data_IF_284729776102
#
_entry.id   IF_284729776102
#
_cell.length_a   1.000
_cell.length_b   1.000
_cell.length_c   1.000
_cell.angle_alpha   90.00
_cell.angle_beta   90.00
_cell.angle_gamma   90.00
#
_symmetry.space_group_name_H-M   'P 1'
#
loop_
_entity.id
_entity.type
_entity.pdbx_description
1 polymer ?
#
# COMPACT_ATOMS: atom_id res chain seq x y z
N UNK A 1 1.62 -7.80 -7.66
CA UNK A 1 0.18 -8.47 -8.14
C UNK A 1 -0.37 -7.50 -9.20
N UNK A 2 0.21 -8.01 -10.19
CA UNK A 2 -0.50 -7.33 -11.21
C UNK A 2 -0.23 -8.16 -12.60
N UNK A 3 -0.76 -7.60 -14.12
CA UNK A 3 -1.05 -8.65 -15.31
C UNK A 3 -0.16 -7.50 -16.31
N UNK A 4 -0.16 -8.07 -17.50
CA UNK A 4 0.31 -7.25 -18.65
C UNK A 4 -0.35 -7.65 -19.80
N UNK A 5 -0.70 -7.47 -20.59
CA UNK A 5 -1.27 -7.96 -21.67
C UNK A 5 -1.23 -7.37 -22.96
N UNK A 6 -0.43 -8.29 -23.84
CA UNK A 6 0.14 -8.16 -25.50
C UNK A 6 0.99 -6.50 -25.15
N UNK A 7 1.38 -6.60 -24.11
CA UNK A 7 2.16 -5.06 -23.79
C UNK A 7 1.62 -3.65 -24.29
N UNK A 8 -0.21 -4.07 -23.93
CA UNK A 8 -0.93 -2.69 -24.34
C UNK A 8 -2.00 -2.69 -22.97
N UNK A 9 -2.35 -3.13 -22.22
CA UNK A 9 -2.71 -2.97 -21.13
C UNK A 9 -2.11 -3.57 -20.06
N UNK A 10 -2.10 -3.26 -18.67
CA UNK A 10 -1.85 -3.59 -17.67
C UNK A 10 -3.06 -3.80 -16.24
N UNK A 11 -2.94 -4.55 -15.81
CA UNK A 11 -3.58 -4.48 -14.59
C UNK A 11 -2.76 -4.15 -13.14
N UNK A 12 -2.96 -3.37 -12.20
CA UNK A 12 -2.02 -3.06 -11.06
C UNK A 12 -3.24 -3.57 -10.06
N UNK A 13 -3.03 -3.60 -8.63
CA UNK A 13 -3.96 -3.66 -7.37
C UNK A 13 -3.68 -4.53 -6.41
N UNK A 14 -4.41 -4.18 -5.21
CA UNK A 14 -4.54 -4.97 -3.99
C UNK A 14 -4.69 -6.62 -4.13
N UNK A 15 -5.37 -7.05 -5.05
CA UNK A 15 -6.06 -8.01 -5.05
C UNK A 15 -5.05 -9.05 -5.39
N UNK A 16 -5.28 -10.34 -4.85
CA UNK A 16 -4.60 -11.59 -5.03
C UNK A 16 -5.53 -12.08 -5.97
N UNK A 17 -5.08 -13.59 -6.80
CA UNK A 17 -5.75 -14.03 -7.72
C UNK A 17 -6.25 -15.53 -7.24
N UNK A 18 -7.17 -15.21 -5.96
CA UNK A 18 -7.99 -16.02 -6.08
C UNK A 18 -9.47 -15.93 -5.36
N UNK A 19 -10.24 -16.37 -5.57
CA UNK A 19 -11.55 -16.38 -5.53
C UNK A 19 -12.39 -15.29 -4.48
N UNK A 20 -11.68 -15.07 -3.14
CA UNK A 20 -11.81 -14.31 -1.87
C UNK A 20 -11.84 -12.98 -2.08
N UNK A 21 -11.00 -12.64 -3.28
CA UNK A 21 -10.15 -11.69 -3.21
C UNK A 21 -11.82 -10.94 -4.46
N UNK A 22 -12.10 -11.51 -4.97
CA UNK A 22 -12.64 -11.11 -5.85
C UNK A 22 -14.85 -10.94 -5.55
N UNK A 23 -14.77 -11.89 -4.59
CA UNK A 23 -15.94 -11.93 -3.62
C UNK A 23 -16.22 -11.39 -2.35
N UNK A 24 -15.36 -11.32 -1.17
CA UNK A 24 -15.34 -11.00 -0.25
C UNK A 24 -14.55 -10.19 0.45
N UNK A 25 -12.88 -9.90 -0.10
CA UNK A 25 -12.33 -9.33 0.33
C UNK A 25 -12.11 -7.38 -0.20
N UNK A 26 -12.74 -6.56 0.30
CA UNK A 26 -12.23 -5.31 -0.16
C UNK A 26 -11.15 -4.87 -0.38
N UNK A 27 -11.10 -4.83 -2.19
CA UNK A 27 -10.15 -4.55 -2.75
C UNK A 27 -9.64 -3.94 -3.85
N UNK A 28 -8.68 -2.81 -4.46
CA UNK A 28 -9.05 -1.92 -5.22
C UNK A 28 -7.63 -1.92 -5.98
N UNK A 29 -7.99 -2.04 -7.90
CA UNK A 29 -7.11 -2.07 -8.66
C UNK A 29 -7.29 -0.62 -9.69
N UNK A 30 -6.58 -0.96 -10.71
CA UNK A 30 -6.53 -0.29 -11.80
C UNK A 30 -6.35 -1.01 -13.22
N UNK A 31 -7.06 -0.62 -13.85
CA UNK A 31 -6.79 -1.00 -15.63
C UNK A 31 -6.09 0.10 -16.39
N UNK A 32 -5.26 -0.04 -16.54
CA UNK A 32 -4.09 1.13 -17.15
C UNK A 32 -3.58 0.45 -18.58
N UNK A 33 -3.93 1.33 -19.77
CA UNK A 33 -3.77 1.44 -20.94
C UNK A 33 -2.54 2.60 -20.94
N UNK A 34 -2.14 3.27 -20.64
CA UNK A 34 -1.19 4.48 -20.53
C UNK A 34 0.16 3.54 -20.99
N UNK A 35 0.81 3.94 -22.00
CA UNK A 35 1.69 3.16 -22.79
C UNK A 35 3.54 2.89 -22.32
N UNK A 36 3.36 4.14 -21.47
CA UNK A 36 4.99 4.61 -20.67
C UNK A 36 4.77 3.54 -19.89
N UNK A 37 3.46 3.69 -18.67
CA UNK A 37 3.06 2.48 -17.81
C UNK A 37 3.14 1.03 -18.06
N UNK A 38 2.49 0.96 -19.05
CA UNK A 38 2.13 -0.40 -19.23
C UNK A 38 3.66 -1.31 -19.84
N UNK A 39 4.77 -0.01 -20.53
CA UNK A 39 5.64 -0.81 -20.83
C UNK A 39 6.69 -0.77 -19.66
N UNK A 40 6.92 -0.16 -18.85
CA UNK A 40 7.57 -0.45 -17.78
C UNK A 40 6.96 -1.22 -16.53
N UNK A 41 5.54 -1.51 -16.53
CA UNK A 41 5.23 -2.99 -15.93
C UNK A 41 5.61 -4.22 -16.56
N UNK A 42 5.93 -4.13 -18.23
CA UNK A 42 6.63 -5.00 -18.81
C UNK A 42 7.77 -5.84 -18.51
N UNK A 43 8.50 -4.59 -18.56
CA UNK A 43 10.04 -4.66 -18.00
C UNK A 43 10.40 -4.78 -16.59
N UNK A 44 9.34 -4.52 -15.69
CA UNK A 44 9.66 -5.35 -14.43
C UNK A 44 9.17 -7.09 -14.58
N UNK A 45 7.88 -7.08 -15.08
CA UNK A 45 7.75 -8.74 -15.33
C UNK A 45 8.96 -9.32 -15.94
N UNK A 46 9.28 -9.03 -17.00
CA UNK A 46 10.82 -9.52 -17.80
C UNK A 46 11.74 -9.62 -17.05
N UNK A 47 12.16 -8.47 -16.12
CA UNK A 47 12.94 -8.62 -14.91
C UNK A 47 13.19 -9.44 -14.05
N UNK A 48 12.15 -9.62 -13.34
CA UNK A 48 11.93 -10.80 -12.04
C UNK A 48 11.48 -12.10 -13.26
N UNK A 49 11.03 -11.98 -14.20
CA UNK A 49 11.21 -13.36 -15.09
C UNK A 49 12.42 -14.15 -14.95
N UNK A 50 13.12 -13.09 -15.44
CA UNK A 50 14.99 -13.41 -15.87
C UNK A 50 15.64 -13.32 -14.38
N UNK A 51 15.35 -13.32 -13.20
CA UNK A 51 15.54 -13.08 -11.83
C UNK A 51 15.37 -14.37 -11.35
N UNK A 52 14.00 -15.13 -11.51
CA UNK A 52 13.87 -16.64 -11.37
C UNK A 52 14.41 -17.33 -12.39
N UNK A 53 14.91 -17.36 -13.15
CA UNK A 53 15.67 -18.21 -14.52
C UNK A 53 17.59 -18.36 -13.73
N UNK A 54 17.50 -17.23 -13.19
CA UNK A 54 19.46 -16.93 -12.83
C UNK A 54 19.21 -17.72 -11.35
N UNK A 55 18.41 -17.14 -10.40
CA UNK A 55 18.20 -18.19 -8.88
C UNK A 55 18.08 -19.45 -9.16
N UNK A 56 17.22 -20.17 -10.36
CA UNK A 56 16.66 -21.80 -10.51
C UNK A 56 18.50 -22.58 -10.83
N UNK A 57 19.32 -21.51 -11.67
CA UNK A 57 20.33 -21.91 -12.45
C UNK A 57 21.61 -21.18 -10.75
N UNK A 58 21.53 -21.21 -9.86
CA UNK A 58 22.21 -21.04 -8.67
C UNK A 58 23.26 -19.69 -9.20
N UNK A 59 22.74 -18.84 -10.37
CA UNK A 59 23.80 -18.05 -10.63
C UNK A 59 23.19 -16.40 -10.28
N UNK A 60 24.12 -15.62 -10.72
CA UNK A 60 23.69 -14.23 -9.81
C UNK A 60 22.58 -13.59 -9.87
N UNK A 61 21.49 -12.66 -9.81
CA UNK A 61 20.40 -12.05 -10.47
C UNK A 61 20.52 -10.88 -10.96
N UNK A 62 20.40 -10.89 -12.21
CA UNK A 62 20.86 -9.61 -12.88
C UNK A 62 20.46 -8.61 -12.28
N UNK A 63 21.16 -7.03 -11.82
CA UNK A 63 20.93 -6.01 -11.65
C UNK A 63 20.43 -4.81 -12.65
N UNK A 64 19.50 -4.29 -12.69
CA UNK A 64 19.46 -3.07 -13.78
C UNK A 64 20.60 -1.87 -13.81
N UNK A 65 21.00 -1.69 -14.94
CA UNK A 65 21.59 -0.20 -14.93
C UNK A 65 21.33 1.01 -14.19
N UNK A 66 21.45 1.52 -12.74
CA UNK A 66 20.69 3.27 -12.52
C UNK A 66 20.94 3.66 -14.25
N UNK A 67 20.04 4.76 -14.23
CA UNK A 67 19.43 5.64 -15.49
C UNK A 67 19.07 6.72 -15.07
N UNK A 68 19.73 7.98 -14.86
CA UNK A 68 19.35 9.32 -14.18
C UNK A 68 18.26 9.35 -14.72
N UNK A 69 17.16 9.42 -13.76
CA UNK A 69 15.56 9.61 -14.61
C UNK A 69 15.62 11.16 -13.60
N UNK A 70 14.30 11.53 -14.01
CA UNK A 70 13.67 13.02 -13.55
C UNK A 70 11.87 12.67 -13.45
N UNK A 71 11.73 12.53 -12.39
CA UNK A 71 10.31 12.34 -12.05
C UNK A 71 9.85 13.14 -13.14
N UNK A 72 8.42 12.00 -13.64
CA UNK A 72 7.80 12.00 -15.27
C UNK A 72 6.78 13.86 -14.39
N UNK A 73 6.37 14.18 -15.78
CA UNK A 73 5.16 14.90 -15.15
C UNK A 73 3.93 14.71 -15.73
N UNK A 74 2.80 14.09 -14.56
CA UNK A 74 1.80 13.49 -14.85
C UNK A 74 1.81 12.26 -14.24
N UNK A 75 1.09 10.47 -14.75
CA UNK A 75 1.11 9.51 -13.79
C UNK A 75 1.86 8.91 -14.28
N UNK A 76 3.01 8.23 -13.48
CA UNK A 76 3.63 7.34 -13.77
C UNK A 76 3.77 6.11 -12.52
N UNK A 77 4.75 5.13 -12.99
CA UNK A 77 4.83 3.44 -12.15
C UNK A 77 6.16 3.91 -11.21
N UNK A 78 6.19 3.14 -9.80
CA UNK A 78 7.16 3.31 -8.63
C UNK A 78 6.81 1.99 -8.66
N UNK A 79 7.97 1.38 -8.06
CA UNK A 79 8.25 0.17 -7.19
C UNK A 79 8.96 -0.17 -6.34
N UNK A 80 9.16 -1.21 -5.66
CA UNK A 80 10.24 -1.74 -4.97
C UNK A 80 10.37 -3.38 -5.21
N UNK A 81 11.81 -3.71 -4.40
CA UNK A 81 12.77 -2.57 -4.02
C UNK A 81 13.96 -1.90 -5.39
N UNK A 82 14.36 -0.68 -5.30
CA UNK A 82 14.94 0.38 -5.70
C UNK A 82 15.72 -0.46 -6.84
N UNK A 83 16.91 -2.02 -6.53
CA UNK A 83 17.84 -2.51 -6.82
C UNK A 83 17.62 -2.77 -8.12
N UNK A 84 16.32 -3.54 -7.82
CA UNK A 84 16.24 -4.34 -9.19
C UNK A 84 14.95 -3.49 -10.04
N UNK A 85 14.54 -2.25 -9.95
CA UNK A 85 13.83 -1.36 -11.05
C UNK A 85 14.55 -1.47 -12.13
N UNK A 86 13.53 -1.42 -13.29
CA UNK A 86 14.38 -1.08 -14.54
C UNK A 86 14.23 0.10 -14.94
N UNK A 87 15.20 1.06 -16.20
CA UNK A 87 15.03 2.36 -16.22
C UNK A 87 13.36 2.94 -16.34
N UNK A 88 14.20 4.31 -15.51
CA UNK A 88 12.52 5.05 -15.36
C UNK A 88 11.67 4.45 -14.28
N UNK A 89 11.35 3.54 -14.15
CA UNK A 89 10.73 3.06 -12.49
C UNK A 89 11.22 3.39 -11.01
N UNK A 90 10.46 4.76 -10.75
CA UNK A 90 11.40 4.98 -9.28
C UNK A 90 10.83 4.55 -8.22
N UNK A 91 12.01 4.18 -6.95
CA UNK A 91 11.74 3.85 -5.60
C UNK A 91 10.31 4.06 -4.80
N UNK A 92 9.72 3.00 -4.46
CA UNK A 92 8.45 3.39 -3.65
C UNK A 92 9.14 3.81 -2.32
N UNK A 93 9.93 3.42 -1.74
CA UNK A 93 10.77 3.68 -0.63
C UNK A 93 10.99 5.19 -0.58
N UNK A 94 11.44 5.70 -1.29
CA UNK A 94 12.11 7.22 -1.50
C UNK A 94 10.72 8.01 -2.06
N UNK A 95 10.02 7.53 -2.92
CA UNK A 95 9.16 8.28 -3.26
C UNK A 95 7.68 8.93 -2.28
N UNK A 96 7.38 7.55 -1.69
CA UNK A 96 6.28 7.67 -0.44
C UNK A 96 6.16 8.73 -0.14
N UNK A 97 7.14 9.12 0.79
CA UNK A 97 7.53 9.98 1.79
C UNK A 97 7.36 11.58 1.00
N UNK A 98 8.25 12.12 -0.07
CA UNK A 98 8.36 12.47 -0.87
C UNK A 98 6.85 13.30 -1.69
N UNK A 99 5.93 12.54 -1.18
CA UNK A 99 4.75 12.60 -1.66
C UNK A 99 3.82 13.52 -0.75
N UNK A 100 4.16 12.17 0.79
CA UNK A 100 4.11 13.09 2.06
C UNK A 100 4.31 14.50 2.43
N UNK A 101 5.23 15.21 2.30
CA UNK A 101 5.87 15.93 2.07
C UNK A 101 5.57 17.28 1.55
N UNK A 102 4.89 17.12 -0.08
CA UNK A 102 4.35 18.15 -0.62
C UNK A 102 2.67 18.15 0.38
N UNK A 103 1.99 17.28 0.74
CA UNK A 103 0.61 17.51 1.29
C UNK A 103 0.40 18.56 2.02
N UNK A 104 -0.81 19.48 1.76
CA UNK A 104 -0.77 20.92 2.25
C UNK A 104 -1.71 21.12 3.10
N UNK A 105 -3.19 19.88 3.06
CA UNK A 105 -4.40 20.02 3.75
C UNK A 105 -4.97 18.88 4.25
N UNK A 106 -4.85 17.78 3.50
CA UNK A 106 -5.12 16.45 3.90
C UNK A 106 -4.65 14.88 3.38
N UNK A 107 -4.10 14.16 4.23
CA UNK A 107 -3.91 12.58 3.26
C UNK A 107 -4.69 11.98 3.74
N UNK A 108 -5.74 10.98 2.80
CA UNK A 108 -6.45 9.89 3.22
C UNK A 108 -5.68 8.78 3.15
N UNK A 109 -5.87 8.03 3.07
CA UNK A 109 -4.71 6.26 3.19
C UNK A 109 -5.95 4.94 3.92
N UNK A 110 -5.90 4.56 2.94
CA UNK A 110 -6.60 2.99 3.24
C UNK A 110 -5.59 1.70 3.27
N UNK A 111 -5.12 0.88 4.48
CA UNK A 111 -4.74 -0.24 4.25
C UNK A 111 -5.06 -1.49 4.56
N UNK A 112 -4.32 -2.71 4.05
CA UNK A 112 -5.02 -3.90 5.10
C UNK A 112 -3.81 -3.51 6.63
N UNK A 113 -2.46 -3.01 6.28
CA UNK A 113 -1.76 -3.40 7.35
C UNK A 113 -0.58 -2.22 7.68
N UNK A 114 -0.50 -1.28 8.74
CA UNK A 114 0.62 -0.55 8.81
C UNK A 114 1.41 -0.74 10.15
N UNK A 115 2.55 -0.17 10.20
CA UNK A 115 3.28 -0.36 11.22
C UNK A 115 4.84 0.38 10.65
N UNK A 116 5.13 0.97 12.34
CA UNK A 116 6.98 1.45 11.74
C UNK A 116 7.49 0.48 12.03
N UNK A 117 7.48 -1.08 12.03
CA UNK A 117 8.33 -2.41 11.98
C UNK A 117 8.33 -2.45 10.31
N UNK A 118 10.02 -3.49 10.22
CA UNK A 118 9.77 -4.20 9.53
C UNK A 118 9.88 -6.12 10.05
N UNK A 119 10.55 -7.13 9.55
CA UNK A 119 10.25 -8.45 9.98
C UNK A 119 11.54 -8.66 9.57
N UNK A 120 12.24 -8.71 10.81
CA UNK A 120 13.25 -9.30 10.75
C UNK A 120 14.01 -10.62 11.30
N UNK A 121 15.36 -11.37 11.16
CA UNK A 121 15.43 -12.79 12.04
C UNK A 121 15.02 -12.78 12.79
N UNK A 122 14.95 -14.42 13.35
CA UNK A 122 14.17 -14.69 14.63
C UNK A 122 12.89 -14.05 14.92
N UNK A 123 12.09 -14.03 13.92
CA UNK A 123 10.74 -13.07 14.73
C UNK A 123 11.18 -11.82 14.94
N UNK A 124 12.20 -11.09 14.61
CA UNK A 124 12.05 -9.88 15.18
C UNK A 124 11.56 -8.91 14.77
N UNK A 125 11.14 -7.59 15.12
CA UNK A 125 10.24 -6.50 14.55
C UNK A 125 11.51 -5.43 14.63
N UNK A 126 12.38 -5.42 14.26
CA UNK A 126 13.02 -3.79 13.76
C UNK A 126 12.59 -2.66 13.55
N UNK A 127 12.59 -1.60 14.21
CA UNK A 127 12.11 -0.21 14.06
C UNK A 127 12.16 0.14 12.39
N UNK A 128 11.55 0.44 11.67
CA UNK A 128 11.18 1.05 10.07
C UNK A 128 10.77 2.63 10.20
N UNK A 129 11.51 3.06 9.89
CA UNK A 129 10.96 4.72 10.30
C UNK A 129 10.00 5.45 9.65
N UNK A 130 10.43 4.89 8.35
CA UNK A 130 10.33 5.98 6.87
C UNK A 130 9.05 6.22 6.96
N UNK A 131 7.85 5.59 6.69
CA UNK A 131 6.53 6.01 6.28
C UNK A 131 6.04 6.65 7.63
N UNK A 132 5.94 6.40 8.87
CA UNK A 132 5.75 6.74 10.29
C UNK A 132 6.12 8.85 10.32
N UNK A 133 7.34 8.95 9.82
CA UNK A 133 8.11 9.73 10.13
C UNK A 133 7.45 11.04 9.11
N UNK A 134 7.82 10.37 7.94
CA UNK A 134 6.99 11.05 7.02
C UNK A 134 5.11 11.80 7.43
N UNK A 135 4.70 10.82 7.82
CA UNK A 135 3.33 10.80 8.44
C UNK A 135 3.11 12.01 9.24
N UNK A 136 3.82 11.52 10.44
CA UNK A 136 4.05 12.54 11.45
C UNK A 136 4.88 13.79 11.37
N UNK A 137 5.48 14.01 10.38
CA UNK A 137 5.85 15.03 9.48
C UNK A 137 4.75 15.88 9.19
N UNK A 138 4.70 15.15 8.38
CA UNK A 138 2.87 15.75 7.90
C UNK A 138 1.63 16.50 8.52
N UNK A 139 1.78 15.82 9.48
CA UNK A 139 0.81 15.95 10.63
C UNK A 139 1.31 17.12 11.68
N UNK A 140 2.40 17.39 11.64
CA UNK A 140 3.19 18.66 12.61
C UNK A 140 3.00 19.81 11.61
N UNK A 141 3.02 19.52 9.91
CA UNK A 141 2.99 20.54 9.33
C UNK A 141 1.37 21.29 9.32
N UNK A 142 0.41 20.66 10.19
CA UNK A 142 -0.72 20.95 10.36
C UNK A 142 -1.75 20.10 9.25
N UNK A 143 -1.16 19.04 8.38
CA UNK A 143 -2.06 18.11 7.31
C UNK A 143 -2.99 17.41 8.41
N UNK A 144 -4.23 17.05 7.61
CA UNK A 144 -5.08 15.96 8.53
C UNK A 144 -4.73 14.58 7.87
N UNK A 145 -4.30 13.88 8.75
CA UNK A 145 -4.25 12.59 8.45
C UNK A 145 -5.23 11.94 8.65
N UNK A 146 -5.58 10.73 7.63
CA UNK A 146 -7.04 9.98 7.88
C UNK A 146 -6.29 8.63 8.00
N UNK A 147 -6.47 8.00 8.32
CA UNK A 147 -5.93 6.28 8.28
C UNK A 147 -6.69 5.38 8.85
N UNK A 148 -7.16 4.28 7.82
CA UNK A 148 -8.15 3.67 8.18
C UNK A 148 -7.22 2.13 7.73
N UNK A 149 -7.15 1.34 8.61
CA UNK A 149 -6.54 -0.26 8.99
C UNK A 149 -7.53 -1.05 8.89
N UNK A 150 -7.29 -2.70 8.67
CA UNK A 150 -8.10 -3.70 8.75
C UNK A 150 -8.04 -4.14 10.52
N UNK A 151 -8.99 -4.63 10.68
CA UNK A 151 -8.92 -5.32 12.21
C UNK A 151 -8.16 -6.27 12.15
N UNK A 152 -7.62 -6.85 11.09
CA UNK A 152 -6.26 -7.76 11.35
C UNK A 152 -5.11 -6.86 11.94
N UNK A 153 -4.68 -5.88 12.03
CA UNK A 153 -3.97 -5.05 11.90
C UNK A 153 -4.29 -4.53 13.46
N UNK A 154 -4.61 -5.29 14.54
CA UNK A 154 -5.02 -4.65 15.68
C UNK A 154 -4.22 -5.74 16.83
N UNK A 155 -3.85 -6.65 16.43
CA UNK A 155 -2.48 -7.82 16.92
C UNK A 155 -0.71 -6.65 17.46
N UNK A 156 -0.72 -7.65 18.38
CA UNK A 156 0.58 -6.80 19.08
C UNK A 156 1.98 -7.28 18.23
N UNK A 157 3.08 -6.21 18.21
CA UNK A 157 2.73 -5.05 18.61
C UNK A 157 2.28 -4.04 17.44
N UNK A 158 2.18 -3.90 16.60
CA UNK A 158 1.68 -3.17 15.48
C UNK A 158 0.48 -2.50 16.25
N UNK A 159 -0.79 -2.81 17.04
CA UNK A 159 -1.46 -1.92 17.51
C UNK A 159 -1.32 -0.93 18.47
N UNK A 160 -0.38 -1.39 19.34
CA UNK A 160 0.73 0.24 20.05
C UNK A 160 1.50 0.87 18.93
N UNK A 161 1.50 0.76 17.91
CA UNK A 161 2.18 1.94 16.88
C UNK A 161 1.07 2.32 16.55
N UNK A 162 -0.21 1.83 16.33
CA UNK A 162 -1.62 2.73 15.32
C UNK A 162 -2.01 3.76 16.73
N UNK A 163 -2.10 2.90 18.05
CA UNK A 163 -2.82 3.84 19.07
C UNK A 163 -1.71 5.53 19.78
N UNK A 164 -0.18 4.90 19.14
CA UNK A 164 0.76 6.04 19.35
C UNK A 164 0.56 6.99 18.35
N UNK A 165 0.19 6.40 16.81
CA UNK A 165 -0.08 7.42 15.87
C UNK A 165 -1.38 8.17 16.17
N UNK A 166 -2.51 7.62 16.73
CA UNK A 166 -3.81 8.62 16.94
C UNK A 166 -3.23 9.38 17.55
N UNK A 167 -2.67 9.36 18.34
CA UNK A 167 -2.06 10.56 19.54
C UNK A 167 -1.27 11.84 18.91
N UNK A 168 -0.89 11.47 17.84
CA UNK A 168 -0.56 12.65 16.82
C UNK A 168 -1.77 13.87 16.82
N UNK A 169 -1.32 14.77 16.82
CA UNK A 169 -2.14 16.22 16.53
C UNK A 169 -2.33 16.01 15.00
N UNK A 170 -3.70 15.82 14.46
CA UNK A 170 -4.23 16.61 13.02
C UNK A 170 -4.43 14.74 12.53
N UNK A 171 -3.93 13.76 13.45
CA UNK A 171 -4.27 12.72 12.73
C UNK A 171 -5.52 11.60 13.43
N UNK A 172 -5.81 10.97 12.51
CA UNK A 172 -7.25 9.95 12.92
C UNK A 172 -6.78 8.38 12.48
N UNK A 173 -7.38 7.70 13.47
CA UNK A 173 -6.89 6.32 12.85
C UNK A 173 -7.93 5.57 13.12
N UNK A 174 -8.85 5.18 12.31
CA UNK A 174 -9.95 4.03 12.64
C UNK A 174 -9.70 2.51 12.55
N UNK A 175 -9.91 1.80 12.63
CA UNK A 175 -9.73 0.05 12.56
C UNK A 175 -11.15 -0.01 11.33
N UNK A 176 -11.57 -0.97 10.50
CA UNK A 176 -12.61 -1.34 9.51
C UNK A 176 -12.66 -2.46 10.15
N UNK A 177 -13.65 -3.73 10.75
CA UNK A 177 -14.32 -4.92 10.69
C UNK A 177 -15.32 -5.16 9.78
N UNK A 178 -15.43 -5.83 8.57
CA UNK A 178 -15.98 -5.88 7.91
C UNK A 178 -17.33 -7.16 8.47
N UNK A 179 -18.33 -7.48 8.23
CA UNK A 179 -19.44 -8.13 9.32
C UNK A 179 -19.23 -9.80 8.54
N UNK A 180 -19.30 -10.37 9.27
CA UNK A 180 -19.21 -12.33 8.37
C UNK A 180 -19.81 -12.19 7.39
N UNK A 181 -19.84 -12.92 6.12
CA UNK A 181 -20.49 -13.13 5.16
C UNK A 181 -21.96 -14.03 5.66
N UNK A 182 -23.21 -13.72 4.57
CA UNK A 182 -24.08 -14.33 5.42
C UNK A 182 -24.51 -15.87 5.12
N UNK A 183 -23.39 -16.46 4.42
CA UNK A 183 -23.09 -17.88 4.18
C UNK A 183 -21.89 -18.42 5.17
N UNK A 184 -21.64 -17.45 6.11
CA UNK A 184 -20.84 -18.20 7.09
C UNK A 184 -19.15 -17.51 7.22
N UNK A 185 -18.59 -18.37 8.09
CA UNK A 185 -17.03 -18.05 8.21
C UNK A 185 -15.70 -18.56 7.38
N UNK A 186 -15.44 -17.10 6.57
CA UNK A 186 -14.73 -17.68 5.56
C UNK A 186 -13.06 -17.37 5.85
N UNK A 187 -11.95 -18.23 5.99
CA UNK A 187 -10.90 -18.11 6.34
C UNK A 187 -10.29 -16.63 5.22
N UNK A 188 -9.75 -15.89 5.86
CA UNK A 188 -8.68 -15.29 5.64
C UNK A 188 -9.58 -14.43 4.25
N UNK A 189 -10.99 -14.03 4.80
CA UNK A 189 -11.95 -13.18 4.00
C UNK A 189 -12.64 -12.29 4.73
N UNK A 190 -13.43 -11.75 4.31
CA UNK A 190 -14.34 -10.89 4.93
C UNK A 190 -13.09 -9.08 5.38
N UNK A 191 -12.22 -8.81 4.59
CA UNK A 191 -11.26 -7.94 5.46
C UNK A 191 -11.20 -6.35 4.05
N UNK A 192 -10.57 -5.51 4.69
CA UNK A 192 -10.38 -4.30 4.02
C UNK A 192 -8.80 -5.11 3.34
N UNK A 193 -8.23 -4.70 2.08
CA UNK A 193 -7.10 -4.84 1.71
C UNK A 193 -6.60 -4.04 0.54
N UNK A 194 -7.73 -2.97 -0.21
CA UNK A 194 -6.95 -1.83 -0.48
C UNK A 194 -5.80 -1.47 0.12
N UNK A 195 -4.89 -1.02 -0.59
CA UNK A 195 -3.88 -0.05 -0.54
C UNK A 195 -3.81 1.66 -1.46
N UNK A 196 -4.47 2.04 -0.68
CA UNK A 196 -4.82 3.47 -1.45
C UNK A 196 -4.24 4.26 -0.53
N UNK A 197 -3.89 6.10 -1.53
CA UNK A 197 -3.78 7.06 -0.97
C UNK A 197 -4.39 8.02 -2.06
N UNK A 198 -5.31 8.80 -1.10
CA UNK A 198 -5.52 10.38 -1.40
C UNK A 198 -4.55 11.82 -0.97
N UNK A 199 -3.95 12.43 -1.96
CA UNK A 199 -3.83 13.73 -1.43
C UNK A 199 -4.16 15.10 -1.79
N UNK A 200 -4.75 15.74 -0.79
CA UNK A 200 -5.36 17.14 -1.46
C UNK A 200 -6.41 17.32 -2.31
N UNK A 201 -7.30 15.90 -2.88
CA UNK A 201 -7.81 15.62 -4.46
C UNK A 201 -7.20 15.90 -5.28
N UNK A 202 -5.84 15.72 -5.13
CA UNK A 202 -4.91 16.17 -6.40
C UNK A 202 -4.22 14.73 -6.77
N UNK A 203 -3.70 14.36 -6.01
CA UNK A 203 -3.15 13.08 -6.13
C UNK A 203 -3.57 11.89 -5.36
N UNK A 204 -3.74 10.52 -6.91
CA UNK A 204 -4.26 9.76 -6.40
C UNK A 204 -3.07 8.75 -6.45
N UNK A 205 -3.03 7.51 -5.08
CA UNK A 205 -2.40 6.47 -5.33
C UNK A 205 -2.96 4.84 -5.40
N UNK A 206 -2.85 4.25 -6.31
CA UNK A 206 -3.24 2.67 -5.93
C UNK A 206 -1.78 2.07 -5.98
N UNK A 207 -1.71 0.96 -5.29
CA UNK A 207 -0.45 -0.05 -4.80
C UNK A 207 -0.75 -1.24 -4.71
N UNK A 208 0.39 -2.12 -4.47
CA UNK A 208 0.37 -3.35 -3.62
C UNK A 208 0.55 -3.87 -2.21
N UNK A 209 1.89 -2.83 -1.77
CA UNK A 209 2.28 -2.47 -0.58
C UNK A 209 1.70 -2.08 0.47
N UNK A 210 1.61 -3.24 1.27
CA UNK A 210 1.75 -2.88 2.89
C UNK A 210 2.06 -1.67 3.73
N UNK A 211 1.81 -0.72 4.58
CA UNK A 211 2.89 0.09 5.08
C UNK A 211 3.69 -0.53 6.26
N UNK A 212 4.56 -1.32 6.22
CA UNK A 212 5.95 -1.95 6.94
C UNK A 212 6.65 -2.16 6.27
N UNK A 213 7.79 -1.89 7.14
CA UNK A 213 8.66 -2.54 6.79
C UNK A 213 9.44 -3.82 6.05
N UNK A 214 9.45 -4.32 5.15
CA UNK A 214 10.02 -5.15 3.77
C UNK A 214 9.47 -5.41 2.75
N UNK A 215 8.09 -3.93 3.15
CA UNK A 215 7.11 -4.29 1.43
C UNK A 215 7.89 -2.82 0.28
N UNK A 216 8.54 -2.04 1.04
CA UNK A 216 8.82 -0.85 0.24
C UNK A 216 10.27 -1.35 -0.04
N UNK A 217 10.96 -1.99 0.36
CA UNK A 217 12.82 -2.32 0.35
C UNK A 217 13.38 -3.70 0.40
N UNK A 218 12.50 -5.03 1.17
CA UNK A 218 12.91 -5.91 0.63
C UNK A 218 11.99 -6.95 -0.22
N UNK A 219 10.73 -6.50 -0.81
CA UNK A 219 9.66 -7.35 -1.88
C UNK A 219 9.61 -6.63 -2.54
N UNK A 220 8.96 -7.73 -3.53
CA UNK A 220 8.74 -6.70 -5.18
C UNK A 220 7.24 -6.13 -4.76
N UNK A 221 7.34 -4.76 -5.39
CA UNK A 221 5.55 -4.56 -5.25
C UNK A 221 5.47 -3.15 -6.25
N UNK A 222 4.39 -3.04 -6.37
CA UNK A 222 4.55 -2.19 -7.26
C UNK A 222 2.99 -0.99 -7.12
N UNK A 223 3.12 0.42 -7.72
CA UNK A 223 2.51 1.60 -6.96
C UNK A 223 2.12 2.55 -8.31
N UNK A 224 1.48 3.12 -8.46
CA UNK A 224 1.14 4.07 -9.86
C UNK A 224 0.10 5.17 -8.84
N UNK A 225 0.97 6.52 -9.08
CA UNK A 225 1.14 7.59 -8.80
C UNK A 225 0.35 8.45 -9.79
N UNK A 226 -0.97 9.03 -9.47
CA UNK A 226 -1.26 9.62 -10.58
C UNK A 226 -1.64 11.10 -10.15
N UNK A 227 -1.18 11.94 -10.77
CA UNK A 227 -1.45 13.68 -10.52
C UNK A 227 -2.83 13.68 -11.49
N UNK A 228 -3.47 13.66 -11.28
CA UNK A 228 -4.62 13.41 -11.77
C UNK A 228 -6.13 13.97 -10.74
N UNK A 229 -6.67 15.16 -10.34
CA UNK A 229 -7.79 15.51 -9.59
C UNK A 229 -9.40 14.27 -9.87
N UNK A 230 -9.32 13.63 -10.89
CA UNK A 230 -10.78 13.04 -10.90
C UNK A 230 -10.23 11.97 -10.40
N UNK A 231 -8.99 11.56 -10.38
CA UNK A 231 -8.43 9.85 -9.51
C UNK A 231 -8.47 9.93 -8.72
N UNK A 232 -7.90 11.22 -8.09
CA UNK A 232 -7.61 11.58 -6.75
C UNK A 232 -8.89 11.51 -5.89
N UNK A 233 -10.35 12.13 -6.72
CA UNK A 233 -11.45 12.38 -5.97
C UNK A 233 -11.91 10.91 -5.88
N UNK A 234 -11.87 10.14 -6.81
CA UNK A 234 -12.49 8.82 -6.73
C UNK A 234 -12.07 7.92 -6.22
N UNK A 235 -10.73 8.27 -5.53
CA UNK A 235 -9.69 7.33 -4.33
C UNK A 235 -10.27 8.15 -2.49
N UNK A 236 -10.75 9.21 -2.75
CA UNK A 236 -11.13 9.77 -1.41
C UNK A 236 -12.66 9.48 -1.45
N UNK A 237 -13.66 9.40 -2.13
CA UNK A 237 -14.65 8.59 -2.12
C UNK A 237 -15.15 7.31 -1.76
N UNK A 238 -14.02 6.66 -2.84
CA UNK A 238 -14.35 4.92 -2.05
C UNK A 238 -13.37 5.25 -0.57
N UNK A 239 -12.47 5.84 0.15
CA UNK A 239 -12.15 6.37 0.87
C UNK A 239 -13.29 6.09 2.25
N UNK A 240 -14.17 7.72 1.87
CA UNK A 240 -15.37 8.41 2.56
C UNK A 240 -16.66 6.94 2.79
N UNK A 241 -16.57 6.10 2.16
CA UNK A 241 -17.19 4.82 2.12
C UNK A 241 -17.58 3.86 3.49
N UNK A 242 -16.25 3.82 3.09
CA UNK A 242 -16.12 2.81 4.49
C UNK A 242 -15.78 3.93 5.65
N UNK A 243 -14.95 5.33 5.51
CA UNK A 243 -14.85 6.24 6.92
C UNK A 243 -15.72 6.45 7.36
N UNK A 244 -17.07 6.96 6.72
CA UNK A 244 -18.40 7.51 6.95
C UNK A 244 -18.95 6.04 7.71
N UNK A 245 -18.62 5.20 7.14
CA UNK A 245 -20.01 3.93 7.01
C UNK A 245 -19.64 3.16 8.83
N UNK A 246 -20.41 2.02 8.89
CA UNK A 246 -20.77 1.68 10.37
C UNK A 246 -19.13 0.74 10.61
N UNK A 247 -19.13 0.32 9.43
CA UNK A 247 -17.49 -0.98 9.90
C UNK A 247 -16.30 0.30 10.21
N UNK A 248 -16.19 0.83 10.02
CA UNK A 248 -14.74 2.34 10.23
C UNK A 248 -14.87 2.27 11.57
N UNK A 249 -14.46 2.47 12.89
CA UNK A 249 -14.46 2.71 14.28
C UNK A 249 -12.60 3.59 14.66
N UNK A 250 -12.93 4.56 15.39
CA UNK A 250 -11.56 5.13 15.41
C UNK A 250 -10.97 4.62 16.51
N UNK A 251 -10.03 4.50 16.81
CA UNK A 251 -9.15 3.52 17.50
C UNK A 251 -9.27 3.93 18.71
N UNK A 252 -9.50 2.75 19.74
CA UNK A 252 -9.98 3.06 21.30
C UNK A 252 -8.17 2.59 21.43
N UNK A 253 -7.82 4.30 22.26
CA UNK A 253 -6.70 3.87 23.06
C UNK A 253 -6.57 2.84 23.87
N UNK A 254 -7.37 3.03 24.83
CA UNK A 254 -7.65 2.30 25.89
C UNK A 254 -8.07 0.61 26.23
N UNK A 255 -8.48 0.66 25.23
CA UNK A 255 -8.53 -1.15 24.73
C UNK A 255 -7.59 -1.84 24.54
N UNK A 256 -7.81 -2.82 24.94
CA UNK A 256 -7.19 -4.10 24.70
C UNK A 256 -7.64 -4.89 23.32
N UNK A 257 -6.81 -5.13 22.26
CA UNK A 257 -7.87 -5.35 21.17
C UNK A 257 -6.93 -7.20 20.78
N UNK A 258 -8.03 -8.02 20.94
CA UNK A 258 -7.19 -9.53 21.28
C UNK A 258 -6.53 -9.36 19.65
N UNK A 259 -5.79 -10.45 19.67
CA UNK A 259 -4.71 -11.27 18.49
C UNK A 259 -5.41 -11.86 17.35
N UNK A 260 -5.58 -11.09 16.28
CA UNK A 260 -6.75 -11.51 15.23
C UNK A 260 -6.38 -12.98 14.80
N UNK A 261 -7.43 -13.50 14.14
CA UNK A 261 -6.84 -14.92 13.96
C UNK A 261 -7.94 -14.99 12.34
N UNK A 262 -7.05 -14.51 11.19
CA UNK A 262 -7.65 -14.62 10.04
C UNK A 262 -8.40 -15.65 9.20
N UNK A 263 -7.46 -17.24 9.77
CA UNK A 263 -8.18 -18.14 9.65
C UNK A 263 -9.06 -19.14 10.32
N UNK A 264 -9.06 -18.82 11.48
CA UNK A 264 -9.98 -19.21 12.72
C UNK A 264 -11.78 -18.88 13.01
N UNK A 265 -12.55 -18.95 13.37
CA UNK A 265 -14.19 -18.47 13.77
C UNK A 265 -14.07 -18.13 14.70
#
# INVERSE_FOLDING_TARGET
>A
KFLVVDGRQAFIGSQNFDWRSLEHIHETGLRIDEPTVVRQTQAIFDQDWLAQAAITEGKPVPVPRPVDSTLPNGNYLIASPQRYNPPGVFDSQTELPRLLAQAKSEVRVQLLDYAPLSYGPDKTRPYYAVIDNALRSAAARGVSIKLMVSDWNTGMPEVAYLKSLALVPNVQVRIVTLPMAAQGFIPYARVIHSKTMDIDDQVAWVGTSNWLGGYLDNSRNLEVVMHDGSMAKRIGQLHEQLWDGPYAKPIDINRDYPEPHPGKP
#
